data_IF_329800348205
#
_entry.id   IF_329800348205
#
_cell.length_a   1.000
_cell.length_b   1.000
_cell.length_c   1.000
_cell.angle_alpha   90.00
_cell.angle_beta   90.00
_cell.angle_gamma   90.00
#
_symmetry.space_group_name_H-M   'P 1'
#
loop_
_entity.id
_entity.type
_entity.pdbx_description
1 polymer ?
#
# COMPACT_ATOMS: atom_id res chain seq x y z
N UNK A 1 7.58 58.92 4.77
CA UNK A 1 7.51 57.25 4.68
C UNK A 1 8.55 56.63 3.75
N UNK A 2 9.90 56.08 4.34
CA UNK A 2 10.56 55.36 3.83
C UNK A 2 10.29 54.53 2.72
N UNK A 3 10.58 54.00 1.23
CA UNK A 3 11.07 53.05 0.64
C UNK A 3 11.19 51.67 1.31
N UNK A 4 12.15 51.75 2.30
CA UNK A 4 12.65 50.32 2.57
C UNK A 4 11.68 49.91 3.46
N UNK A 5 10.51 50.11 3.84
CA UNK A 5 9.20 49.80 4.82
C UNK A 5 8.27 49.27 3.88
N UNK A 6 8.07 50.16 2.71
CA UNK A 6 7.30 49.54 1.18
C UNK A 6 7.66 48.04 0.98
N UNK A 7 9.03 47.80 0.74
CA UNK A 7 10.34 46.81 0.48
C UNK A 7 9.90 45.12 1.51
N UNK A 8 9.77 46.07 2.48
CA UNK A 8 9.77 44.69 3.75
C UNK A 8 8.39 44.33 3.61
N UNK A 9 7.43 45.30 3.66
CA UNK A 9 6.34 44.92 3.79
C UNK A 9 5.82 43.77 2.69
N UNK A 10 5.95 44.13 1.38
CA UNK A 10 5.25 43.40 0.10
C UNK A 10 6.38 41.86 0.51
N UNK A 11 8.27 42.28 1.12
CA UNK A 11 8.76 40.77 1.12
C UNK A 11 7.87 39.51 2.27
N UNK A 12 7.66 40.59 3.03
CA UNK A 12 6.80 39.25 4.19
C UNK A 12 5.75 38.81 3.75
N UNK A 13 4.55 39.79 3.19
CA UNK A 13 3.55 39.47 2.08
C UNK A 13 3.88 37.86 1.13
N UNK A 14 5.01 37.90 0.60
CA UNK A 14 5.59 37.08 -1.08
C UNK A 14 5.63 35.73 0.32
N UNK A 15 6.45 35.63 1.38
CA UNK A 15 6.94 34.81 2.17
C UNK A 15 5.87 34.24 3.15
N UNK A 16 4.44 34.68 3.57
CA UNK A 16 3.44 34.18 3.87
C UNK A 16 2.70 34.10 2.68
N UNK A 17 2.39 33.46 1.44
CA UNK A 17 1.85 32.98 0.40
C UNK A 17 2.26 32.09 -0.48
N UNK A 18 3.84 32.60 -0.58
CA UNK A 18 4.62 31.97 -1.56
C UNK A 18 5.29 30.46 -1.14
N UNK A 19 6.02 30.31 0.68
CA UNK A 19 6.19 29.08 1.03
C UNK A 19 5.26 28.05 1.22
N UNK A 20 3.85 28.17 1.76
CA UNK A 20 2.87 27.78 2.29
C UNK A 20 2.74 26.80 0.82
N UNK A 21 2.09 27.56 -0.46
CA UNK A 21 2.15 26.89 -1.55
C UNK A 21 3.56 26.19 -2.34
N UNK A 22 4.28 26.62 -2.16
CA UNK A 22 5.85 25.77 -2.72
C UNK A 22 5.79 24.60 -1.76
N UNK A 23 5.57 24.46 -0.59
CA UNK A 23 5.72 23.56 0.63
C UNK A 23 4.67 22.46 0.00
N UNK A 24 3.39 23.00 -0.21
CA UNK A 24 2.01 22.30 -0.94
C UNK A 24 2.78 21.46 -2.17
N UNK A 25 3.34 22.22 -3.11
CA UNK A 25 3.28 21.93 -4.00
C UNK A 25 4.87 20.70 -4.39
N UNK A 26 6.26 20.75 -3.30
CA UNK A 26 6.97 19.73 -3.03
C UNK A 26 6.55 18.28 -2.05
N UNK A 27 5.38 18.77 -1.73
CA UNK A 27 4.28 17.33 -0.81
C UNK A 27 3.69 16.52 -1.82
N UNK A 28 2.95 17.38 -2.91
CA UNK A 28 2.33 16.93 -4.13
C UNK A 28 3.14 16.75 -4.89
N UNK A 29 4.17 16.98 -5.55
CA UNK A 29 5.16 16.13 -6.56
C UNK A 29 5.83 14.85 -5.55
N UNK A 30 6.28 15.00 -4.61
CA UNK A 30 6.79 13.32 -4.06
C UNK A 30 6.00 12.46 -3.94
N UNK A 31 4.39 12.85 -3.61
CA UNK A 31 3.18 12.34 -3.50
C UNK A 31 2.80 11.47 -4.56
N UNK A 32 3.52 12.11 -5.59
CA UNK A 32 2.81 11.58 -7.52
C UNK A 32 3.99 10.89 -7.90
N UNK A 33 5.33 10.80 -7.29
CA UNK A 33 6.21 10.20 -7.67
C UNK A 33 6.50 9.08 -7.09
N UNK A 34 5.68 8.96 -6.10
CA UNK A 34 5.83 7.81 -5.21
C UNK A 34 4.76 6.78 -5.94
N UNK A 35 3.48 7.35 -5.64
CA UNK A 35 2.56 7.06 -6.45
C UNK A 35 2.53 6.32 -7.93
N UNK A 36 3.49 7.06 -9.10
CA UNK A 36 3.98 6.45 -10.06
C UNK A 36 4.99 5.49 -9.91
N UNK A 37 6.06 5.23 -9.46
CA UNK A 37 6.97 4.32 -9.24
C UNK A 37 5.94 2.86 -8.55
N UNK A 38 5.28 3.49 -7.54
CA UNK A 38 4.22 2.60 -6.95
C UNK A 38 3.63 1.33 -8.30
N UNK A 39 2.96 2.39 -9.19
CA UNK A 39 2.28 1.95 -10.15
C UNK A 39 3.44 0.87 -10.99
N UNK A 40 4.21 1.69 -11.33
CA UNK A 40 5.46 0.98 -12.38
C UNK A 40 5.76 -0.63 -11.67
N UNK A 41 5.80 -0.66 -10.11
CA UNK A 41 5.55 -1.59 -10.05
C UNK A 41 4.60 -2.81 -9.70
N UNK A 42 3.63 -2.47 -10.23
CA UNK A 42 2.23 -2.96 -10.26
C UNK A 42 2.38 -3.49 -11.88
N UNK A 43 2.63 -2.67 -12.97
CA UNK A 43 2.39 -3.31 -14.15
C UNK A 43 3.74 -4.34 -14.43
N UNK A 44 4.87 -3.84 -14.06
CA UNK A 44 6.00 -5.16 -13.65
C UNK A 44 5.60 -6.16 -12.90
N UNK A 45 4.39 -6.56 -12.25
CA UNK A 45 3.92 -7.55 -11.36
C UNK A 45 4.14 -8.74 -12.27
N UNK A 46 5.22 -9.99 -11.92
CA UNK A 46 5.14 -11.10 -12.36
C UNK A 46 4.38 -12.36 -11.72
N UNK A 47 4.67 -13.24 -12.25
CA UNK A 47 3.97 -14.16 -11.81
C UNK A 47 4.64 -14.78 -10.19
N UNK A 48 3.66 -15.44 -9.66
CA UNK A 48 3.77 -15.79 -8.43
C UNK A 48 4.88 -16.28 -8.51
N UNK A 49 5.83 -16.53 -7.85
CA UNK A 49 7.44 -16.96 -7.44
C UNK A 49 7.64 -18.31 -7.47
N UNK A 50 7.95 -19.38 -7.86
CA UNK A 50 7.89 -21.18 -7.71
C UNK A 50 8.18 -21.14 -6.41
N UNK A 51 7.26 -21.96 -5.87
CA UNK A 51 7.12 -22.77 -4.33
C UNK A 51 6.58 -21.42 -3.17
N UNK A 52 5.55 -20.51 -3.48
CA UNK A 52 4.86 -19.66 -2.99
C UNK A 52 3.95 -19.97 -2.89
N UNK A 53 2.93 -20.21 -1.89
CA UNK A 53 1.55 -20.00 -2.00
C UNK A 53 1.27 -19.22 -1.12
N UNK A 54 -0.48 -18.41 -1.25
CA UNK A 54 -1.07 -17.71 -0.43
C UNK A 54 -2.66 -17.92 -0.75
N UNK A 55 -3.24 -17.10 0.55
CA UNK A 55 -4.85 -16.76 0.83
C UNK A 55 -4.65 -16.03 1.00
N UNK A 56 -5.82 -15.17 0.84
CA UNK A 56 -6.80 -13.53 1.72
C UNK A 56 -8.39 -13.76 1.54
N UNK A 57 -8.85 -13.79 2.79
CA UNK A 57 -9.89 -14.31 3.72
C UNK A 57 -10.31 -13.04 3.04
N UNK A 58 -11.35 -13.58 1.71
CA UNK A 58 -12.53 -12.86 0.89
C UNK A 58 -13.65 -12.01 2.19
N UNK A 59 -13.89 -12.58 3.14
CA UNK A 59 -14.71 -11.84 4.42
C UNK A 59 -14.36 -10.62 4.40
N UNK A 60 -12.93 -10.80 4.57
CA UNK A 60 -12.37 -8.82 5.36
C UNK A 60 -12.18 -8.13 4.16
N UNK A 61 -12.12 -8.21 2.86
CA UNK A 61 -12.51 -7.62 1.41
C UNK A 61 -13.60 -7.23 1.54
N UNK A 62 -14.70 -6.81 1.78
CA UNK A 62 -15.97 -6.74 2.29
C UNK A 62 -15.75 -5.52 3.25
N UNK A 63 -16.25 -4.21 3.07
CA UNK A 63 -15.66 -3.45 3.90
C UNK A 63 -16.69 -3.32 4.97
N UNK A 64 -16.82 -3.57 6.22
CA UNK A 64 -17.38 -2.75 7.04
C UNK A 64 -17.36 -1.53 7.97
N UNK A 65 -17.92 -0.24 7.53
CA UNK A 65 -17.88 0.69 8.05
C UNK A 65 -16.85 1.74 7.41
N UNK A 66 -15.69 2.27 7.90
CA UNK A 66 -14.73 3.28 6.96
C UNK A 66 -13.67 2.64 7.06
N UNK A 67 -13.40 1.38 7.11
CA UNK A 67 -12.56 0.58 6.17
C UNK A 67 -12.77 -0.30 5.46
N UNK A 68 -11.71 -0.59 5.22
CA UNK A 68 -11.28 -2.70 4.40
C UNK A 68 -10.38 -2.71 5.44
N UNK A 69 -10.38 -4.51 5.55
CA UNK A 69 -9.30 -5.32 6.25
C UNK A 69 -8.74 -6.58 5.42
N UNK A 70 -7.04 -6.27 4.62
CA UNK A 70 -6.98 -7.21 4.00
C UNK A 70 -5.84 -8.20 4.78
N UNK A 71 -6.72 -9.15 5.20
CA UNK A 71 -6.27 -10.48 6.00
C UNK A 71 -5.92 -11.65 5.13
N UNK A 72 -4.75 -12.47 5.34
CA UNK A 72 -4.31 -13.25 4.49
C UNK A 72 -3.59 -14.45 5.16
N UNK A 73 -2.51 -15.07 4.01
CA UNK A 73 -1.67 -16.18 4.83
C UNK A 73 -0.95 -16.07 3.28
N UNK A 74 0.66 -16.38 3.58
CA UNK A 74 1.73 -16.62 2.73
C UNK A 74 2.77 -17.59 2.87
N UNK A 75 3.26 -18.62 1.96
CA UNK A 75 3.62 -19.60 2.77
C UNK A 75 4.78 -19.86 1.40
N UNK A 76 6.22 -20.60 1.41
CA UNK A 76 6.84 -20.78 0.63
C UNK A 76 8.19 -20.42 0.97
N UNK A 77 9.12 -20.78 -0.25
CA UNK A 77 10.71 -20.46 0.10
C UNK A 77 11.32 -19.02 0.11
N UNK A 78 11.61 -18.39 0.89
CA UNK A 78 12.16 -16.52 1.04
C UNK A 78 11.09 -16.00 1.52
N UNK A 79 9.98 -16.49 2.41
CA UNK A 79 8.92 -15.64 2.62
C UNK A 79 9.43 -15.28 4.09
N UNK A 80 9.19 -13.34 4.21
CA UNK A 80 10.10 -12.65 5.53
C UNK A 80 9.84 -13.64 6.66
N UNK A 81 10.68 -13.77 7.10
CA UNK A 81 11.16 -14.36 8.80
C UNK A 81 9.85 -13.00 9.88
N UNK A 82 9.29 -13.28 11.29
CA UNK A 82 8.59 -11.99 11.80
C UNK A 82 9.28 -10.93 12.31
N UNK A 83 10.53 -11.03 12.18
CA UNK A 83 11.73 -10.05 12.38
C UNK A 83 11.60 -9.09 11.26
N UNK A 84 12.01 -9.55 10.22
CA UNK A 84 12.25 -9.08 8.84
C UNK A 84 11.18 -8.85 8.68
N UNK A 85 10.14 -7.76 8.79
CA UNK A 85 9.21 -7.30 8.11
C UNK A 85 9.00 -6.94 6.40
N UNK A 86 9.02 -7.70 5.92
CA UNK A 86 8.85 -7.08 4.10
C UNK A 86 7.29 -7.20 3.52
N UNK A 87 6.56 -8.07 4.06
CA UNK A 87 5.59 -8.32 2.54
C UNK A 87 4.80 -6.89 3.08
N UNK A 88 4.56 -6.34 2.01
CA UNK A 88 3.96 -5.13 1.72
C UNK A 88 2.45 -6.15 0.95
N UNK A 89 1.32 -4.72 1.00
CA UNK A 89 0.29 -5.05 0.37
C UNK A 89 0.19 -3.63 -0.46
N UNK A 90 0.64 -4.02 -2.08
CA UNK A 90 0.21 -2.88 -2.74
C UNK A 90 -1.16 -2.83 -3.75
N UNK A 91 -1.76 -1.71 -3.35
CA UNK A 91 -3.02 -1.14 -3.83
C UNK A 91 -2.91 -0.14 -5.00
N UNK A 92 -4.30 -0.33 -5.90
CA UNK A 92 -3.66 -0.36 -7.33
C UNK A 92 -5.31 0.26 -7.96
N UNK A 93 -4.99 1.56 -8.16
CA UNK A 93 -6.50 2.16 -8.75
C UNK A 93 -6.23 1.97 -10.25
N UNK A 94 -7.06 0.63 -10.64
CA UNK A 94 -7.22 0.46 -12.23
C UNK A 94 -7.71 2.17 -12.96
N UNK A 95 -7.02 2.24 -14.13
CA UNK A 95 -7.44 3.34 -15.04
C UNK A 95 -6.39 4.73 -14.72
N UNK A 96 -6.35 4.99 -13.43
CA UNK A 96 -5.75 6.52 -12.79
C UNK A 96 -4.21 6.22 -12.29
N UNK A 97 -4.09 5.20 -12.41
CA UNK A 97 -2.52 4.83 -12.07
C UNK A 97 -2.25 5.19 -11.09
N UNK A 98 -3.46 5.36 -9.98
CA UNK A 98 -2.76 5.79 -8.60
C UNK A 98 -2.58 4.30 -7.85
N UNK A 99 -1.57 4.56 -7.07
CA UNK A 99 -1.21 3.25 -6.52
C UNK A 99 0.02 3.81 -4.77
N UNK A 100 -0.51 2.26 -3.97
CA UNK A 100 -0.54 2.91 -2.01
C UNK A 100 0.09 1.66 -1.77
N UNK A 101 1.43 2.00 -1.25
CA UNK A 101 1.93 0.59 -0.68
C UNK A 101 1.40 0.68 0.96
N UNK A 102 1.10 -0.76 1.14
CA UNK A 102 0.65 -0.83 2.72
C UNK A 102 1.62 -1.69 3.31
N UNK A 103 1.99 -1.27 4.31
CA UNK A 103 2.94 -2.71 5.49
C UNK A 103 1.61 -3.28 6.12
N UNK A 104 2.40 -4.70 5.81
CA UNK A 104 1.13 -5.42 6.84
C UNK A 104 2.19 -5.45 8.13
N UNK A 105 1.14 -6.02 8.96
CA UNK A 105 1.19 -6.63 10.50
C UNK A 105 1.63 -8.10 10.36
N UNK A 106 2.48 -8.98 10.27
CA UNK A 106 2.47 -10.14 10.51
C UNK A 106 1.85 -10.92 11.95
N UNK A 107 1.15 -11.15 13.07
CA UNK A 107 1.24 -11.51 13.90
C UNK A 107 1.17 -12.86 13.99
N UNK A 108 2.29 -13.05 15.15
CA UNK A 108 3.07 -14.42 15.44
C UNK A 108 2.19 -15.37 15.89
N UNK A 109 1.41 -16.68 15.36
CA UNK A 109 0.78 -17.64 15.76
C UNK A 109 -0.34 -17.35 15.65
N UNK A 110 -0.98 -15.88 14.39
CA UNK A 110 -2.65 -15.85 14.05
C UNK A 110 -3.02 -17.26 14.13
N UNK A 111 -3.75 -17.65 13.70
CA UNK A 111 -4.86 -18.26 13.31
C UNK A 111 -4.75 -18.21 11.42
N UNK A 112 -4.53 -18.90 10.47
CA UNK A 112 -4.25 -18.45 9.09
C UNK A 112 -5.69 -18.44 8.38
N UNK A 113 -5.77 -17.54 8.21
CA UNK A 113 -8.00 -17.23 7.46
C UNK A 113 -7.89 -18.39 6.12
N UNK A 114 -8.56 -18.86 6.06
CA UNK A 114 -9.29 -20.18 5.45
C UNK A 114 -9.92 -21.47 5.99
N UNK A 115 -9.11 -22.30 6.50
CA UNK A 115 -10.05 -23.41 6.89
C UNK A 115 -9.47 -24.13 8.11
N UNK A 116 -10.03 -24.76 8.79
CA UNK A 116 -9.58 -26.11 9.17
C UNK A 116 -9.36 -26.94 8.43
N UNK A 117 -8.17 -27.58 7.92
CA UNK A 117 -8.33 -28.81 6.95
C UNK A 117 -6.83 -28.47 6.34
N UNK A 118 -6.56 -27.13 5.63
CA UNK A 118 -5.31 -27.02 4.73
C UNK A 118 -4.12 -27.14 5.59
N UNK A 119 -3.08 -28.68 4.85
CA UNK A 119 -2.30 -28.91 5.37
C UNK A 119 -0.69 -27.80 4.56
N UNK A 120 -0.96 -26.87 5.95
CA UNK A 120 0.30 -25.76 5.11
C UNK A 120 1.58 -26.61 5.71
N UNK A 121 2.27 -26.79 4.77
CA UNK A 121 3.97 -26.45 5.25
C UNK A 121 4.48 -25.54 5.81
N UNK A 122 5.22 -24.99 6.95
CA UNK A 122 5.74 -24.28 7.60
C UNK A 122 6.90 -24.16 6.51
N UNK A 123 6.80 -22.99 6.29
CA UNK A 123 6.94 -21.53 6.99
C UNK A 123 5.16 -21.01 5.98
N UNK A 124 4.37 -20.98 6.90
CA UNK A 124 3.17 -20.29 6.03
C UNK A 124 3.77 -19.26 7.68
N UNK A 125 2.30 -17.92 7.48
CA UNK A 125 2.20 -16.50 7.89
C UNK A 125 1.29 -15.94 7.25
N UNK A 126 1.03 -15.27 8.78
CA UNK A 126 -0.51 -14.70 8.61
C UNK A 126 -0.05 -13.28 8.35
N UNK A 127 -0.73 -12.25 7.42
CA UNK A 127 -0.42 -11.28 7.57
C UNK A 127 -1.89 -10.10 7.70
N UNK A 128 -1.82 -8.58 7.86
CA UNK A 128 -2.77 -8.07 8.22
C UNK A 128 -2.86 -6.55 7.98
N UNK A 129 -3.47 -6.02 6.90
CA UNK A 129 -3.47 -4.89 6.63
C UNK A 129 -4.95 -3.90 6.67
N UNK A 130 -4.65 -2.53 7.40
CA UNK A 130 -6.13 -1.68 7.34
C UNK A 130 -6.27 -0.84 6.53
N UNK A 131 -6.79 -0.64 5.52
CA UNK A 131 -7.27 0.54 4.41
C UNK A 131 -8.22 1.05 4.75
N UNK A 132 -8.55 2.93 5.09
CA UNK A 132 -9.29 3.53 5.24
C UNK A 132 -10.43 3.58 4.21
N UNK A 133 -11.42 3.67 4.11
CA UNK A 133 -12.30 3.58 3.17
C UNK A 133 -12.54 5.17 2.54
N UNK A 134 -12.12 6.38 3.35
CA UNK A 134 -12.27 7.71 2.47
C UNK A 134 -11.02 7.35 2.09
N UNK A 135 -10.13 6.72 1.88
CA UNK A 135 -8.76 6.88 0.79
C UNK A 135 -8.91 6.62 -0.40
N UNK A 136 -10.21 5.65 -0.54
CA UNK A 136 -10.29 4.61 -1.86
C UNK A 136 -11.02 5.34 -2.34
N UNK A 137 -12.62 5.91 -1.57
CA UNK A 137 -13.64 6.48 -2.27
C UNK A 137 -13.77 7.52 -3.66
N UNK A 138 -12.48 8.05 -3.65
CA UNK A 138 -12.19 9.39 -4.85
C UNK A 138 -11.23 8.91 -6.18
N UNK A 139 -10.79 7.61 -5.59
CA UNK A 139 -9.61 7.31 -6.30
C UNK A 139 -9.62 5.93 -7.01
N UNK A 140 -10.62 4.95 -6.66
CA UNK A 140 -10.74 3.69 -7.18
C UNK A 140 -10.02 2.85 -7.21
N UNK A 141 -9.16 2.62 -5.80
CA UNK A 141 -7.95 1.61 -5.61
C UNK A 141 -9.23 0.40 -5.00
N UNK A 142 -8.52 -0.66 -6.65
CA UNK A 142 -9.56 -1.51 -6.04
C UNK A 142 -8.59 -3.09 -5.93
N UNK A 143 -7.33 -3.52 -6.87
CA UNK A 143 -6.65 -4.33 -7.24
C UNK A 143 -5.19 -4.89 -5.97
N UNK A 144 -5.53 -5.52 -5.49
CA UNK A 144 -4.38 -6.15 -4.83
C UNK A 144 -3.19 -7.00 -5.29
N UNK A 145 -2.08 -6.36 -4.65
CA UNK A 145 -0.79 -7.17 -4.91
C UNK A 145 -0.11 -7.22 -3.34
N UNK A 146 0.40 -8.94 -3.43
CA UNK A 146 1.53 -8.67 -2.55
C UNK A 146 2.97 -8.67 -3.25
N UNK A 147 3.37 -8.11 -2.41
CA UNK A 147 5.14 -7.13 -2.60
C UNK A 147 5.60 -8.13 -1.28
N UNK A 148 7.35 -8.44 -1.79
CA UNK A 148 7.52 -9.25 -0.34
C UNK A 148 9.24 -8.71 -1.06
N UNK A 149 10.25 -8.89 -0.58
CA UNK A 149 11.56 -8.93 -0.70
C UNK A 149 12.53 -10.35 -0.29
N UNK A 150 13.30 -10.98 -1.11
CA UNK A 150 14.04 -12.31 -1.41
C UNK A 150 15.03 -11.85 -2.00
N UNK A 151 16.27 -12.33 -1.15
CA UNK A 151 17.57 -12.59 -1.70
C UNK A 151 17.77 -11.05 -2.43
N UNK A 152 17.56 -10.29 -1.74
CA UNK A 152 17.78 -8.28 -2.30
C UNK A 152 16.91 -7.94 -3.52
N UNK A 153 15.86 -9.03 -4.06
CA UNK A 153 15.12 -8.90 -4.84
C UNK A 153 13.53 -8.85 -4.57
N UNK A 154 13.05 -7.56 -5.24
CA UNK A 154 11.61 -7.42 -5.08
C UNK A 154 10.91 -8.13 -5.67
N UNK A 155 9.50 -9.08 -5.22
CA UNK A 155 8.70 -9.59 -5.60
C UNK A 155 7.45 -9.00 -5.44
N UNK A 156 7.03 -8.59 -6.50
CA UNK A 156 5.15 -8.26 -7.26
C UNK A 156 4.10 -8.81 -7.94
N UNK A 157 3.54 -9.56 -7.33
CA UNK A 157 2.53 -10.66 -8.07
C UNK A 157 1.38 -10.04 -7.42
N UNK A 158 0.05 -9.81 -8.32
CA UNK A 158 -0.80 -9.91 -8.57
C UNK A 158 -1.71 -10.91 -8.06
N UNK A 159 -2.44 -11.04 -6.89
CA UNK A 159 -3.15 -11.75 -6.41
C UNK A 159 -4.50 -12.09 -6.50
N UNK A 160 -5.05 -11.72 -7.85
CA UNK A 160 -6.29 -11.62 -8.73
C UNK A 160 -7.26 -11.05 -8.18
N UNK A 161 -7.24 -10.39 -7.04
CA UNK A 161 -8.39 -10.06 -6.15
C UNK A 161 -8.33 -8.56 -6.23
N UNK A 162 -9.45 -8.20 -5.51
CA UNK A 162 -9.89 -6.68 -5.09
C UNK A 162 -10.72 -6.51 -4.23
N UNK A 163 -10.38 -4.97 -3.95
CA UNK A 163 -11.59 -4.78 -2.70
C UNK A 163 -13.19 -4.78 -3.44
N UNK A 164 -13.92 -5.30 -2.80
CA UNK A 164 -15.40 -4.89 -3.10
C UNK A 164 -15.84 -3.86 -2.69
N UNK A 165 -16.37 -2.66 -3.25
CA UNK A 165 -17.23 -1.61 -2.73
C UNK A 165 -18.14 -1.96 -2.91
N UNK A 166 -19.17 -2.20 -1.71
CA UNK A 166 -20.64 -2.10 -1.45
C UNK A 166 -21.26 -0.74 -1.08
N UNK A 167 -21.63 -0.45 -2.28
CA UNK A 167 -22.10 1.62 -2.72
C UNK A 167 -22.66 1.73 -1.16
#
# INVERSE_FOLDING_TARGET
>A
MSRRTLFVGLAKLGACVGLPSAAVGLLYARESRTSTALAADAVGAGPVPEGVRFGIDHRFLQGEGRSYRIRGWIEGPGIPSARAARLQILLVAPGTGAARLLQTRMPLGAPLPGEPGENHSAPARTFEAAVRRRRTTDRGFTRIYLRFEREGTVHTFDTGLALQDHG
#
